data_IF_127541785746
#
_entry.id   IF_127541785746
#
_cell.length_a   1.000
_cell.length_b   1.000
_cell.length_c   1.000
_cell.angle_alpha   90.00
_cell.angle_beta   90.00
_cell.angle_gamma   90.00
#
_symmetry.space_group_name_H-M   'P 1'
#
loop_
_entity.id
_entity.type
_entity.pdbx_description
1 polymer ?
#
# COMPACT_ATOMS: atom_id res chain seq x y z
N UNK A 1 0.05 -0.93 20.47
CA UNK A 1 -1.82 -1.23 19.98
C UNK A 1 -1.22 -1.00 17.97
N UNK A 2 -2.29 -2.06 17.45
CA UNK A 2 -1.77 -1.46 15.94
C UNK A 2 -1.82 -0.46 15.31
N UNK A 3 -1.18 -0.32 14.74
CA UNK A 3 -1.11 0.92 13.81
C UNK A 3 -1.70 0.62 12.59
N UNK A 4 -2.37 1.50 11.63
CA UNK A 4 -2.80 1.46 10.61
C UNK A 4 -2.55 2.74 10.07
N UNK A 5 -1.31 3.18 8.87
CA UNK A 5 -1.25 4.03 7.78
C UNK A 5 -2.23 4.42 6.64
N UNK A 6 -2.43 5.22 6.39
CA UNK A 6 -3.48 5.98 5.66
C UNK A 6 -2.71 7.53 5.18
N UNK A 7 -3.47 7.70 3.59
CA UNK A 7 -3.32 9.18 3.17
C UNK A 7 -2.05 9.18 2.00
N UNK A 8 -2.51 8.99 0.54
CA UNK A 8 -2.00 9.24 -0.60
C UNK A 8 -0.58 7.82 -0.63
N UNK A 9 -1.39 6.97 -0.74
CA UNK A 9 -0.52 5.54 -0.94
C UNK A 9 -1.24 5.38 -2.37
N UNK A 10 0.01 5.02 -2.72
CA UNK A 10 0.45 4.16 -4.35
C UNK A 10 1.26 3.01 -4.20
N UNK A 11 0.94 2.75 -5.14
CA UNK A 11 1.96 1.40 -5.54
C UNK A 11 3.13 1.68 -5.81
N UNK A 12 3.59 2.98 -6.00
CA UNK A 12 4.87 3.45 -6.13
C UNK A 12 5.54 4.04 -4.76
N UNK A 13 4.73 4.12 -3.82
CA UNK A 13 5.33 4.54 -2.47
C UNK A 13 4.89 3.15 -1.12
N UNK A 14 4.32 2.45 -1.10
CA UNK A 14 3.68 1.83 -0.18
C UNK A 14 4.73 1.02 0.34
N UNK A 15 5.64 0.25 -0.37
CA UNK A 15 6.69 -0.57 -0.41
C UNK A 15 7.46 0.24 0.72
N UNK A 16 8.13 2.03 0.79
CA UNK A 16 8.83 2.86 1.15
C UNK A 16 8.14 2.72 2.35
N UNK A 17 6.98 3.21 2.46
CA UNK A 17 6.07 3.29 3.58
C UNK A 17 6.45 2.07 5.01
N UNK A 18 5.94 0.96 4.28
CA UNK A 18 5.94 -0.51 4.91
C UNK A 18 7.32 -0.65 5.72
N UNK A 19 8.26 -0.67 4.67
CA UNK A 19 9.93 -0.45 5.40
C UNK A 19 10.13 0.57 6.40
N UNK A 20 9.73 1.96 6.50
CA UNK A 20 9.73 2.75 6.87
C UNK A 20 9.18 2.95 8.99
N UNK A 21 7.69 2.44 8.47
CA UNK A 21 7.30 2.48 9.52
C UNK A 21 6.74 1.50 10.07
N UNK A 22 6.71 0.52 9.57
CA UNK A 22 6.07 -1.19 9.73
C UNK A 22 4.94 -1.51 10.48
N UNK A 23 4.18 -0.69 9.58
CA UNK A 23 2.52 -1.03 10.37
C UNK A 23 2.00 -1.71 10.35
N UNK A 24 0.72 -2.21 11.43
CA UNK A 24 -0.02 -3.59 11.27
C UNK A 24 -0.59 -3.67 9.90
N UNK A 25 -1.13 -2.16 8.98
CA UNK A 25 -1.73 -2.81 7.86
C UNK A 25 -2.03 -1.10 7.14
N UNK A 26 -2.21 -1.29 5.87
CA UNK A 26 -1.95 0.38 5.32
C UNK A 26 -3.42 0.18 4.67
N UNK A 27 -3.90 1.39 4.54
CA UNK A 27 -5.30 1.85 3.89
C UNK A 27 -5.31 2.81 2.62
N UNK A 28 -5.96 2.33 1.64
CA UNK A 28 -5.28 3.18 0.37
C UNK A 28 -7.16 3.34 -0.40
N UNK A 29 -7.43 4.57 -0.42
CA UNK A 29 -8.58 4.99 -0.98
C UNK A 29 -8.36 5.91 -2.70
N UNK A 30 -7.27 6.93 -2.92
CA UNK A 30 -7.39 7.53 -3.94
C UNK A 30 -6.33 7.40 -4.82
N UNK A 31 -4.97 6.83 -3.90
CA UNK A 31 -3.78 6.54 -4.90
C UNK A 31 -3.82 4.87 -5.87
N UNK A 32 -5.58 4.38 -5.71
CA UNK A 32 -6.15 3.03 -6.61
C UNK A 32 -7.12 3.82 -7.66
N UNK A 33 -7.27 5.28 -8.07
CA UNK A 33 -8.17 5.08 -8.31
C UNK A 33 -8.02 5.83 -9.85
N UNK A 34 -8.98 5.79 -10.82
CA UNK A 34 -8.46 6.15 -12.18
C UNK A 34 -9.13 8.09 -12.57
N UNK A 35 -10.19 7.90 -11.41
CA UNK A 35 -10.76 9.38 -11.15
C UNK A 35 -11.40 9.17 -9.97
N UNK A 36 -11.58 10.73 -9.22
CA UNK A 36 -12.38 10.29 -8.12
C UNK A 36 -13.41 9.35 -7.91
N UNK A 37 -13.59 8.58 -6.91
CA UNK A 37 -14.53 7.91 -6.53
C UNK A 37 -14.90 6.27 -7.44
N UNK A 38 -13.44 6.34 -8.78
CA UNK A 38 -13.68 5.28 -9.85
C UNK A 38 -12.32 4.26 -9.30
N UNK A 39 -12.60 3.18 -8.68
CA UNK A 39 -11.50 2.24 -7.91
C UNK A 39 -10.73 1.90 -10.10
N UNK A 40 -9.83 1.44 -10.05
CA UNK A 40 -9.23 0.69 -11.03
C UNK A 40 -8.79 -0.63 -10.91
N UNK A 41 -8.84 -1.75 -11.09
CA UNK A 41 -8.58 -2.97 -11.46
C UNK A 41 -7.04 -3.04 -10.91
N UNK A 42 -6.67 -2.29 -12.30
CA UNK A 42 -4.78 -2.62 -12.43
C UNK A 42 -4.27 -2.03 -11.40
N UNK A 43 -4.62 -0.51 -10.77
CA UNK A 43 -4.02 0.21 -9.45
C UNK A 43 -4.05 -0.45 -8.78
N UNK A 44 -5.48 -1.13 -8.37
CA UNK A 44 -5.59 -1.53 -6.88
C UNK A 44 -4.59 -3.87 -7.15
N UNK A 45 -4.43 -3.85 -8.09
CA UNK A 45 -3.23 -4.93 -8.32
C UNK A 45 -2.08 -4.51 -8.10
N UNK A 46 -1.55 -3.82 -8.60
CA UNK A 46 -0.42 -3.19 -8.36
C UNK A 46 -0.42 -2.58 -6.76
N UNK A 47 -0.93 -2.13 -6.25
CA UNK A 47 -1.17 -1.70 -4.91
C UNK A 47 -0.59 -3.65 -3.99
N UNK A 48 -1.64 -3.72 -4.11
CA UNK A 48 -1.66 -5.43 -3.34
C UNK A 48 0.07 -5.63 -3.78
N UNK A 49 0.20 -5.74 -5.23
CA UNK A 49 1.62 -6.72 -5.49
C UNK A 49 3.07 -5.91 -4.61
N UNK A 50 3.15 -4.94 -4.85
CA UNK A 50 3.81 -3.37 -3.79
C UNK A 50 3.38 -3.91 -3.05
N UNK A 51 2.24 -4.26 -1.96
CA UNK A 51 2.65 -4.45 -0.62
C UNK A 51 2.81 -5.85 0.04
N UNK A 52 2.95 -6.65 -0.81
CA UNK A 52 3.64 -7.98 -0.98
C UNK A 52 4.89 -8.00 -0.71
N UNK A 53 5.40 -7.38 -2.00
CA UNK A 53 6.56 -7.12 -1.90
C UNK A 53 7.54 -6.91 -0.94
N UNK A 54 7.18 -6.51 -0.44
CA UNK A 54 7.74 -5.37 0.55
C UNK A 54 7.36 -6.21 1.78
N UNK A 55 6.55 -6.59 2.05
CA UNK A 55 6.00 -7.67 3.11
C UNK A 55 7.38 -9.06 2.89
N UNK A 56 7.56 -9.16 2.00
CA UNK A 56 8.34 -10.40 1.59
C UNK A 56 9.63 -9.89 2.35
N UNK A 57 10.41 -8.48 1.55
CA UNK A 57 11.63 -7.77 1.88
C UNK A 57 11.83 -7.53 3.09
N UNK A 58 10.84 -7.11 4.16
CA UNK A 58 10.73 -6.58 5.84
C UNK A 58 10.55 -7.76 6.82
N UNK A 59 9.32 -8.87 6.76
CA UNK A 59 9.34 -9.60 7.35
C UNK A 59 9.94 -11.56 6.79
N UNK A 60 9.98 -11.58 5.55
CA UNK A 60 10.44 -13.22 5.41
C UNK A 60 12.14 -13.24 5.58
N UNK A 61 12.81 -12.05 6.27
CA UNK A 61 14.14 -12.24 6.88
C UNK A 61 13.63 -12.88 8.31
#
# INVERSE_FOLDING_TARGET
>A
APVFVAGGLSAGNVGECIAALRPYAVDVSSGVESAPGIKDHAAIDAFCAAVRAADEEVYAR
#
